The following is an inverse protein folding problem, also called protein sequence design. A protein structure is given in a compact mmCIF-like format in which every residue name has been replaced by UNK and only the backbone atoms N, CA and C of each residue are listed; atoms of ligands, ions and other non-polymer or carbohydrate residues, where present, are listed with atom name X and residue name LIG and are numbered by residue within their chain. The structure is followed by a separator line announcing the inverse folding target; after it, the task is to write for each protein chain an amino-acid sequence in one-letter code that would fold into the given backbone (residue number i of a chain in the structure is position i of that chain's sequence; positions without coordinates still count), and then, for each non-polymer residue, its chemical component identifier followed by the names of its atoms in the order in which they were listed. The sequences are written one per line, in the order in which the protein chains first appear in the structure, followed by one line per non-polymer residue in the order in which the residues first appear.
data_IF_861847713495
#
_entry.id   IF_861847713495
#
_cell.length_a   1.000
_cell.length_b   1.000
_cell.length_c   1.000
_cell.angle_alpha   90.00
_cell.angle_beta   90.00
_cell.angle_gamma   90.00
#
_symmetry.space_group_name_H-M   'P 1'
#
loop_
_entity.id
_entity.type
_entity.pdbx_description
1 polymer ?
#
# COMPACT_ATOMS: atom_id res chain seq x y z
N UNK A 1 1.18 -31.95 -26.44
CA UNK A 1 1.44 -30.70 -26.96
C UNK A 1 0.11 -29.86 -26.79
N UNK A 2 0.53 -29.34 -25.38
CA UNK A 2 -0.67 -28.21 -24.61
C UNK A 2 -0.44 -26.96 -24.90
N UNK A 3 -1.55 -26.17 -25.62
CA UNK A 3 -1.78 -25.12 -26.12
C UNK A 3 -2.65 -23.90 -25.29
N UNK A 4 -1.42 -23.34 -24.46
CA UNK A 4 -1.58 -22.46 -23.39
C UNK A 4 -2.67 -20.63 -24.62
N UNK A 5 -3.61 -20.75 -24.00
CA UNK A 5 -3.79 -19.93 -24.90
C UNK A 5 -3.91 -18.19 -23.85
N UNK A 6 -3.06 -17.32 -25.18
CA UNK A 6 -2.86 -16.13 -24.29
C UNK A 6 -3.61 -15.16 -24.33
N UNK A 7 -5.14 -14.80 -23.93
CA UNK A 7 -6.17 -13.98 -24.24
C UNK A 7 -5.93 -12.95 -23.22
N UNK A 8 -5.39 -13.19 -22.16
CA UNK A 8 -5.57 -12.31 -21.18
C UNK A 8 -4.19 -10.68 -21.14
N UNK A 9 -3.54 -10.91 -21.80
CA UNK A 9 -2.58 -10.11 -21.84
C UNK A 9 -2.97 -8.86 -23.10
N UNK A 10 -3.97 -9.36 -24.01
CA UNK A 10 -4.13 -8.08 -25.35
C UNK A 10 -5.02 -7.18 -25.04
N UNK A 11 -5.80 -7.87 -23.73
CA UNK A 11 -6.91 -6.83 -23.22
C UNK A 11 -6.11 -5.53 -22.40
N UNK A 12 -4.94 -5.77 -21.87
CA UNK A 12 -4.34 -4.30 -20.87
C UNK A 12 -3.71 -3.53 -22.05
N UNK A 13 -3.25 -4.24 -22.80
CA UNK A 13 -2.34 -3.52 -24.35
C UNK A 13 -3.31 -2.48 -24.81
N UNK A 14 -4.12 -2.18 -24.94
CA UNK A 14 -5.37 -1.37 -25.61
C UNK A 14 -5.81 -0.56 -24.90
N UNK A 15 -5.67 -0.21 -23.37
CA UNK A 15 -6.10 0.66 -22.91
C UNK A 15 -4.94 1.89 -23.13
N UNK A 16 -3.67 1.75 -23.10
CA UNK A 16 -2.75 2.53 -23.50
C UNK A 16 -2.69 3.55 -24.79
N UNK A 17 -3.91 3.32 -25.39
CA UNK A 17 -3.87 3.77 -26.86
C UNK A 17 -4.78 5.58 -27.12
N UNK A 18 -5.23 5.75 -25.93
CA UNK A 18 -6.00 6.96 -25.92
C UNK A 18 -6.35 7.63 -25.03
N UNK A 19 -4.54 8.15 -24.50
CA UNK A 19 -4.50 8.92 -23.51
C UNK A 19 -3.57 10.07 -24.02
N UNK A 20 -3.83 10.64 -25.55
CA UNK A 20 -3.14 11.91 -25.56
C UNK A 20 -3.80 12.97 -26.43
N UNK A 21 -4.30 13.88 -25.57
CA UNK A 21 -5.44 14.94 -25.65
C UNK A 21 -5.30 15.72 -24.39
N UNK A 22 -4.66 16.84 -25.02
CA UNK A 22 -3.93 17.65 -23.58
C UNK A 22 -5.49 18.55 -23.10
N UNK A 23 -5.77 19.05 -22.02
CA UNK A 23 -6.88 19.46 -21.26
C UNK A 23 -7.05 19.83 -19.86
N UNK A 24 -6.51 21.09 -19.80
CA UNK A 24 -7.18 21.41 -18.02
C UNK A 24 -6.97 20.89 -17.00
N UNK A 25 -6.29 20.26 -15.99
CA UNK A 25 -6.11 19.89 -14.52
C UNK A 25 -7.75 20.62 -14.04
N UNK A 26 -8.73 19.78 -14.33
CA UNK A 26 -9.99 19.93 -12.98
C UNK A 26 -9.80 18.94 -12.48
N UNK A 27 -9.91 18.84 -10.99
CA UNK A 27 -9.74 18.26 -9.85
C UNK A 27 -11.10 17.31 -10.17
N UNK A 28 -10.52 15.81 -10.45
CA UNK A 28 -12.03 14.84 -10.67
C UNK A 28 -11.84 14.35 -9.05
N UNK A 29 -12.98 14.95 -8.62
CA UNK A 29 -13.74 14.50 -7.49
C UNK A 29 -13.74 13.16 -7.62
N UNK A 30 -12.80 12.21 -7.60
CA UNK A 30 -12.56 10.79 -7.72
C UNK A 30 -13.58 10.23 -6.41
N UNK A 31 -14.71 9.54 -7.28
CA UNK A 31 -15.15 8.37 -6.26
C UNK A 31 -14.98 7.48 -5.57
N UNK A 32 -14.06 7.38 -4.92
CA UNK A 32 -13.30 6.61 -4.13
C UNK A 32 -13.96 6.10 -2.66
N UNK A 33 -13.50 4.95 -2.82
CA UNK A 33 -14.35 4.05 -1.82
C UNK A 33 -13.68 4.54 -0.29
N UNK A 34 -12.54 5.18 -0.56
CA UNK A 34 -11.41 5.31 0.56
C UNK A 34 -10.78 6.76 0.26
N UNK A 35 -11.58 8.01 0.79
CA UNK A 35 -11.34 9.13 0.30
C UNK A 35 -10.46 9.65 1.25
N UNK A 36 -10.38 8.94 2.49
CA UNK A 36 -9.40 9.80 3.42
C UNK A 36 -8.17 8.74 3.39
N UNK A 37 -8.23 8.11 3.16
CA UNK A 37 -7.09 6.93 2.99
C UNK A 37 -5.70 7.64 1.64
N UNK A 38 -6.70 7.81 0.86
CA UNK A 38 -6.42 8.10 -0.10
C UNK A 38 -5.88 10.01 -0.44
N UNK A 39 -6.12 10.57 0.78
CA UNK A 39 -5.43 11.81 1.08
C UNK A 39 -4.25 11.41 1.82
N UNK A 40 -4.05 10.85 2.56
CA UNK A 40 -2.42 10.20 3.08
C UNK A 40 -1.70 9.19 2.91
N UNK A 41 -1.88 8.46 1.36
CA UNK A 41 -1.59 7.60 0.60
C UNK A 41 -0.99 7.26 -0.67
N UNK A 42 -0.31 7.01 -0.91
CA UNK A 42 0.41 6.55 -2.08
C UNK A 42 -0.22 5.45 -2.83
N UNK A 43 -0.74 5.28 -3.96
CA UNK A 43 -1.01 4.06 -4.55
C UNK A 43 -0.25 3.74 -5.22
N UNK A 44 0.92 2.55 -5.06
CA UNK A 44 1.99 1.76 -5.30
C UNK A 44 1.51 1.08 -6.74
N UNK A 45 0.56 0.30 -7.29
CA UNK A 45 -0.03 -0.34 -8.00
C UNK A 45 -0.61 1.16 -9.50
N UNK A 46 -0.94 2.22 -8.71
CA UNK A 46 -1.20 3.11 -9.95
C UNK A 46 0.07 3.31 -10.57
N UNK A 47 0.74 4.05 -9.18
CA UNK A 47 2.46 4.61 -9.97
C UNK A 47 3.10 3.53 -10.73
N UNK A 48 3.00 2.06 -10.87
CA UNK A 48 3.38 1.01 -11.22
C UNK A 48 3.04 1.08 -12.86
N UNK A 49 2.05 1.17 -12.84
CA UNK A 49 0.95 1.63 -13.91
C UNK A 49 1.36 2.75 -14.93
N UNK A 50 1.48 3.93 -14.07
CA UNK A 50 2.20 4.76 -15.17
C UNK A 50 3.77 4.91 -15.13
N UNK A 51 4.42 3.87 -14.36
CA UNK A 51 5.89 3.74 -15.10
C UNK A 51 6.82 4.74 -14.12
N UNK A 52 6.19 5.38 -13.02
CA UNK A 52 7.41 5.67 -12.16
C UNK A 52 7.63 5.53 -10.80
N UNK A 53 7.79 4.02 -10.71
CA UNK A 53 8.74 3.14 -9.92
C UNK A 53 9.49 2.92 -10.66
N UNK A 54 10.92 2.70 -9.89
CA UNK A 54 12.49 2.20 -10.67
C UNK A 54 12.43 0.61 -10.65
N UNK A 55 12.99 0.03 -11.77
CA UNK A 55 12.83 -1.03 -11.72
C UNK A 55 13.70 -2.13 -10.16
N UNK A 56 12.74 -2.59 -9.79
CA UNK A 56 13.94 -3.23 -8.42
C UNK A 56 14.71 -5.09 -8.57
N UNK A 57 16.33 -4.64 -8.66
CA UNK A 57 16.83 -5.58 -8.74
C UNK A 57 17.69 -6.46 -7.71
N UNK A 58 17.68 -7.89 -7.66
CA UNK A 58 18.38 -8.78 -7.16
C UNK A 58 17.29 -8.40 -5.41
N UNK A 59 15.83 -8.64 -5.35
CA UNK A 59 15.14 -8.54 -4.50
C UNK A 59 14.15 -9.33 -4.68
N UNK A 60 14.14 -10.46 -5.58
CA UNK A 60 13.21 -11.46 -5.82
C UNK A 60 12.50 -12.16 -4.32
N UNK A 61 13.58 -13.03 -3.99
CA UNK A 61 13.34 -13.54 -2.74
C UNK A 61 12.60 -13.58 -1.77
N UNK A 62 13.26 -12.17 -1.22
CA UNK A 62 12.40 -11.34 -0.19
C UNK A 62 10.86 -10.83 -0.93
N UNK A 63 10.74 -10.34 -2.16
CA UNK A 63 9.35 -10.12 -2.99
C UNK A 63 8.43 -10.85 -2.78
N UNK A 64 9.13 -12.44 -2.90
CA UNK A 64 8.42 -13.45 -3.17
C UNK A 64 8.13 -14.27 -1.32
N UNK A 65 8.40 -14.00 -0.78
CA UNK A 65 8.55 -14.25 0.49
C UNK A 65 7.22 -13.26 0.88
N UNK A 66 7.31 -11.82 1.12
CA UNK A 66 5.89 -10.80 1.32
C UNK A 66 4.52 -11.73 0.60
N UNK A 67 4.78 -11.57 -0.54
CA UNK A 67 3.82 -12.30 -1.57
C UNK A 67 3.09 -13.46 -0.47
N UNK A 68 4.41 -14.40 0.16
CA UNK A 68 3.73 -15.63 0.25
C UNK A 68 2.92 -15.80 2.16
N UNK A 69 3.54 -14.00 2.48
CA UNK A 69 2.78 -14.02 3.71
C UNK A 69 1.84 -13.84 3.57
N UNK A 70 1.43 -12.40 3.20
CA UNK A 70 0.63 -11.70 2.43
C UNK A 70 -0.61 -12.71 1.85
N UNK A 71 -0.20 -13.60 1.55
CA UNK A 71 -1.32 -15.34 1.23
C UNK A 71 -2.10 -15.97 2.03
N UNK A 72 -1.54 -15.40 3.58
CA UNK A 72 -1.66 -16.92 4.43
C UNK A 72 -3.02 -16.03 4.98
N UNK A 73 -4.13 -17.49 5.11
CA UNK A 73 -5.15 -16.39 5.84
C UNK A 73 -5.20 -16.19 7.37
N UNK A 74 -3.88 -16.31 7.94
CA UNK A 74 -3.78 -15.74 9.20
C UNK A 74 -2.27 -15.42 9.41
N UNK A 75 -2.02 -14.45 10.11
CA UNK A 75 -0.77 -14.03 10.37
C UNK A 75 -0.14 -13.49 9.03
N UNK A 76 -0.72 -12.50 8.18
CA UNK A 76 -0.66 -12.38 6.92
C UNK A 76 0.30 -10.79 6.67
N UNK A 77 0.56 -10.63 7.89
CA UNK A 77 1.18 -9.27 8.24
C UNK A 77 2.11 -9.29 8.32
N UNK A 78 2.93 -9.28 7.17
CA UNK A 78 4.94 -9.06 7.38
C UNK A 78 5.17 -8.07 8.12
N UNK A 79 6.76 -8.25 8.48
CA UNK A 79 7.86 -7.23 9.15
C UNK A 79 9.22 -7.38 8.47
N UNK A 80 9.53 -6.25 7.27
CA UNK A 80 10.50 -5.92 6.75
C UNK A 80 11.61 -5.26 7.74
N UNK A 81 12.73 -6.08 8.24
CA UNK A 81 13.36 -5.76 9.15
C UNK A 81 14.87 -5.40 8.46
N UNK A 82 15.54 -4.24 8.86
CA UNK A 82 16.58 -4.08 8.07
C UNK A 82 17.08 -2.19 8.62
N UNK A 83 18.63 -2.41 7.97
CA UNK A 83 19.31 -1.26 8.34
C UNK A 83 19.02 0.23 7.24
N UNK A 84 18.54 1.51 8.13
CA UNK A 84 18.62 2.41 6.69
C UNK A 84 18.97 2.48 5.37
N UNK A 85 18.52 2.63 4.84
CA UNK A 85 19.00 2.60 3.54
C UNK A 85 19.20 1.31 2.39
N UNK A 86 18.85 0.17 3.14
CA UNK A 86 19.17 -0.90 2.67
C UNK A 86 18.17 -1.18 1.58
N UNK A 87 16.94 -1.03 1.38
CA UNK A 87 15.96 -0.83 -0.11
C UNK A 87 14.57 -1.89 0.69
N UNK A 88 14.11 -1.59 1.77
CA UNK A 88 13.19 -1.80 2.44
C UNK A 88 11.36 -1.62 1.63
N UNK A 89 11.43 -0.16 1.47
CA UNK A 89 10.56 0.25 -0.24
C UNK A 89 10.77 -0.52 -0.99
N UNK A 90 11.76 -0.07 -1.55
CA UNK A 90 11.90 -1.19 -2.73
C UNK A 90 11.50 -2.26 -3.06
N UNK A 91 11.27 -2.93 -2.39
CA UNK A 91 10.57 -4.63 -1.72
C UNK A 91 9.65 -4.41 -2.17
N UNK A 92 8.83 -3.24 -1.49
CA UNK A 92 7.06 -3.43 -1.76
C UNK A 92 7.14 -2.52 -2.72
N UNK A 93 7.52 -1.53 -3.66
CA UNK A 93 7.82 -1.08 -4.93
C UNK A 93 7.29 -2.61 -6.19
N UNK A 94 8.62 -3.41 -5.94
CA UNK A 94 9.03 -4.45 -6.42
C UNK A 94 7.45 -5.47 -6.41
N UNK A 95 7.35 -5.69 -5.17
CA UNK A 95 6.01 -6.41 -5.28
C UNK A 95 4.97 -6.09 -5.97
N UNK A 96 4.39 -4.24 -5.94
CA UNK A 96 3.72 -3.39 -6.73
C UNK A 96 4.09 -3.74 -8.21
N UNK A 97 4.50 -3.79 -8.04
CA UNK A 97 5.62 -3.95 -10.03
C UNK A 97 4.48 -5.66 -10.41
N UNK A 98 5.25 -6.38 -9.64
CA UNK A 98 5.04 -7.67 -9.72
C UNK A 98 3.05 -7.91 -9.85
N UNK A 99 2.59 -7.19 -8.93
CA UNK A 99 1.07 -7.17 -9.27
C UNK A 99 0.51 -6.82 -10.22
N UNK A 100 1.11 -5.52 -10.67
CA UNK A 100 0.77 -4.49 -12.13
C UNK A 100 1.08 -5.79 -13.44
N UNK A 101 1.83 -6.74 -13.30
CA UNK A 101 2.29 -7.16 -13.99
C UNK A 101 1.50 -8.52 -14.55
N UNK A 102 1.14 -8.64 -13.28
CA UNK A 102 0.07 -10.14 -13.42
C UNK A 102 1.26 -11.31 -12.81
N UNK A 103 2.40 -10.94 -12.31
CA UNK A 103 3.21 -12.22 -11.64
C UNK A 103 2.57 -12.33 -10.14
N UNK A 104 1.84 -12.96 -9.98
CA UNK A 104 1.73 -12.82 -8.29
C UNK A 104 0.78 -14.04 -7.78
N UNK A 105 0.76 -14.41 -6.60
CA UNK A 105 -0.36 -15.33 -6.19
C UNK A 105 -1.63 -14.58 -6.60
N UNK A 106 -2.57 -15.44 -7.04
CA UNK A 106 -3.95 -15.13 -7.29
C UNK A 106 -5.13 -14.41 -6.44
N UNK A 107 -4.68 -14.56 -5.13
CA UNK A 107 -5.33 -13.97 -4.26
C UNK A 107 -4.97 -12.05 -4.14
N UNK A 108 -3.78 -11.90 -4.30
CA UNK A 108 -3.03 -10.59 -4.16
C UNK A 108 -3.13 -10.05 -5.84
N UNK A 109 -3.37 -10.76 -7.16
CA UNK A 109 -3.80 -10.06 -8.48
C UNK A 109 -4.70 -8.85 -7.93
N UNK A 110 -6.01 -8.94 -7.53
CA UNK A 110 -6.95 -8.17 -7.54
C UNK A 110 -6.45 -6.93 -6.28
N UNK A 111 -5.43 -7.26 -5.67
CA UNK A 111 -5.49 -5.81 -4.21
C UNK A 111 -4.79 -4.91 -4.95
N UNK A 112 -4.86 -4.11 -4.09
CA UNK A 112 -4.47 -2.34 -4.55
C UNK A 112 -3.38 -2.31 -3.45
N UNK A 113 -2.05 -2.04 -3.40
CA UNK A 113 -1.16 -1.34 -2.35
C UNK A 113 -0.98 -0.34 -2.35
N UNK A 114 -0.76 0.44 -1.25
CA UNK A 114 -0.94 1.89 -0.83
C UNK A 114 0.23 2.10 0.07
N UNK A 115 1.30 2.83 -0.10
CA UNK A 115 1.99 4.05 0.83
C UNK A 115 1.82 4.37 1.90
N UNK A 116 0.94 3.96 3.13
CA UNK A 116 1.13 4.88 4.13
C UNK A 116 1.80 6.29 4.65
N UNK A 117 1.20 7.30 4.37
CA UNK A 117 2.12 8.54 4.47
C UNK A 117 1.89 9.18 6.32
N UNK A 118 2.59 8.77 7.21
CA UNK A 118 2.67 8.75 8.40
C UNK A 118 2.90 10.34 8.89
N UNK A 119 3.83 10.65 7.98
CA UNK A 119 4.53 12.02 8.37
C UNK A 119 2.93 13.10 8.44
N UNK A 120 2.25 13.32 7.27
CA UNK A 120 1.26 13.57 6.48
C UNK A 120 -0.07 13.51 7.31
N UNK A 121 -0.40 12.75 8.40
CA UNK A 121 -0.96 12.14 8.98
C UNK A 121 -0.98 12.82 10.23
N UNK A 122 0.17 13.32 10.98
CA UNK A 122 0.17 13.99 12.28
C UNK A 122 0.48 15.60 11.92
N UNK A 123 0.60 15.52 10.38
CA UNK A 123 0.73 17.08 9.90
C UNK A 123 -0.44 17.61 10.01
N UNK A 124 -0.50 19.04 10.81
CA UNK A 124 -2.00 20.04 11.12
C UNK A 124 -2.51 19.07 12.27
N UNK A 125 -2.28 18.17 12.80
CA UNK A 125 -2.45 18.02 14.16
C UNK A 125 -2.34 18.85 15.64
N UNK A 126 -3.09 19.24 16.15
CA UNK A 126 -2.14 20.36 17.03
C UNK A 126 -2.79 19.29 18.58
N UNK A 127 -3.42 18.41 18.42
CA UNK A 127 -3.73 17.65 19.51
C UNK A 127 -4.12 15.94 19.25
N UNK A 128 -3.25 15.25 20.47
CA UNK A 128 -3.52 14.24 20.15
C UNK A 128 -4.70 12.89 19.49
N UNK A 129 -6.16 13.30 20.35
CA UNK A 129 -7.32 13.17 19.45
C UNK A 129 -7.43 13.88 18.57
N UNK A 130 -6.74 14.14 17.82
CA UNK A 130 -7.24 14.76 16.16
C UNK A 130 -6.64 13.75 15.15
N UNK A 131 -4.91 13.33 15.78
CA UNK A 131 -4.33 12.09 14.89
C UNK A 131 -5.19 10.95 15.36
N UNK A 132 -6.01 10.87 16.56
CA UNK A 132 -6.30 9.53 16.62
C UNK A 132 -7.44 8.93 15.86
N UNK A 133 -8.60 10.15 16.25
CA UNK A 133 -9.77 10.24 15.24
C UNK A 133 -9.34 9.94 13.21
N UNK A 134 -8.43 10.80 12.83
CA UNK A 134 -8.14 10.05 11.69
C UNK A 134 -7.35 8.72 11.04
N UNK A 135 -6.67 8.60 12.21
CA UNK A 135 -6.47 7.05 12.26
C UNK A 135 -7.47 6.30 12.31
N UNK A 136 -8.40 6.18 13.12
CA UNK A 136 -9.70 5.36 13.37
C UNK A 136 -10.43 5.79 11.71
N UNK A 137 -10.66 6.61 11.32
CA UNK A 137 -11.45 6.73 9.98
C UNK A 137 -10.37 5.77 8.87
N UNK A 138 -9.37 6.13 8.68
CA UNK A 138 -8.28 5.58 7.98
C UNK A 138 -8.74 3.94 8.18
N UNK A 139 -8.37 3.69 9.35
CA UNK A 139 -8.73 2.20 9.77
C UNK A 139 -9.92 1.24 9.20
N UNK A 140 -11.44 1.71 9.78
CA UNK A 140 -12.28 1.77 9.61
C UNK A 140 -12.54 2.00 7.80
N UNK A 141 -12.14 2.92 7.28
CA UNK A 141 -12.04 2.57 5.68
C UNK A 141 -11.15 1.25 5.23
N UNK A 142 -10.10 0.67 5.97
CA UNK A 142 -9.89 -0.11 5.16
C UNK A 142 -10.44 -1.46 5.62
N UNK A 143 -11.26 -1.60 6.80
CA UNK A 143 -11.62 -2.73 7.54
C UNK A 143 -12.91 -2.95 5.85
N UNK A 144 -13.43 -1.91 5.66
CA UNK A 144 -14.56 -1.65 4.72
C UNK A 144 -14.14 -2.39 3.23
N UNK A 145 -12.61 -2.47 3.33
CA UNK A 145 -11.78 -2.72 1.56
C UNK A 145 -11.24 -3.61 1.85
N UNK A 146 -11.29 -5.00 2.33
CA UNK A 146 -10.24 -6.18 2.62
C UNK A 146 -9.63 -6.22 1.19
N UNK A 147 -9.97 -5.43 -0.03
CA UNK A 147 -8.88 -5.42 -1.23
C UNK A 147 -7.33 -4.75 -1.14
N UNK A 148 -7.60 -3.98 -0.06
CA UNK A 148 -6.32 -2.91 0.18
C UNK A 148 -5.63 -4.08 1.10
N UNK A 149 -3.66 -3.56 0.68
CA UNK A 149 -2.67 -4.01 1.41
C UNK A 149 -2.16 -2.40 1.81
N UNK A 150 -2.05 -1.97 3.04
CA UNK A 150 -1.31 -0.81 3.39
C UNK A 150 0.08 -1.53 3.74
N UNK A 151 1.05 -0.65 3.42
CA UNK A 151 2.52 -0.40 3.38
C UNK A 151 3.21 0.59 4.59
N UNK A 152 2.99 0.60 5.32
CA UNK A 152 3.50 1.83 6.77
C UNK A 152 5.35 1.59 6.51
N UNK A 153 6.14 2.45 6.10
CA UNK A 153 7.10 2.53 6.50
C UNK A 153 7.39 3.31 7.62
N UNK A 154 8.24 2.74 7.97
CA UNK A 154 9.15 4.05 9.60
C UNK A 154 8.07 3.57 10.93
N UNK A 155 7.72 2.26 10.93
CA UNK A 155 6.67 2.56 11.68
C UNK A 155 7.23 2.23 13.38
N UNK A 156 8.26 2.20 13.82
CA UNK A 156 9.15 2.17 14.63
C UNK A 156 8.59 4.15 15.50
N UNK A 157 8.71 5.09 14.24
CA UNK A 157 8.49 6.54 14.98
C UNK A 157 7.30 6.66 15.21
N UNK A 158 6.12 5.83 15.11
CA UNK A 158 4.72 6.07 15.78
C UNK A 158 5.14 4.95 17.56
N UNK A 159 5.58 4.32 17.00
CA UNK A 159 5.49 3.05 18.34
C UNK A 159 6.74 3.69 19.95
N UNK A 160 7.61 4.52 19.05
CA UNK A 160 8.93 4.88 19.87
C UNK A 160 8.65 6.58 20.79
N UNK A 161 7.26 7.44 20.12
CA UNK A 161 7.13 8.61 20.28
C UNK A 161 6.22 8.46 21.96
N UNK A 162 6.28 7.49 22.47
CA UNK A 162 5.36 6.92 23.99
C UNK A 162 5.78 7.18 25.16
N UNK A 163 7.41 7.78 25.07
CA UNK A 163 8.32 7.97 26.32
C UNK A 163 7.98 9.18 26.86
N UNK A 164 7.82 10.05 26.04
CA UNK A 164 7.60 11.46 26.69
C UNK A 164 6.51 12.05 27.18
N UNK A 165 5.99 12.40 27.95
CA UNK A 165 4.82 13.01 28.40
C UNK A 165 3.96 14.11 27.24
N UNK A 166 2.81 13.45 26.26
CA UNK A 166 2.65 13.77 25.09
C UNK A 166 2.54 13.17 23.51
N UNK A 167 3.35 12.38 23.58
CA UNK A 167 3.89 11.36 22.73
C UNK A 167 2.61 10.65 21.83
N UNK A 168 2.18 10.31 20.50
CA UNK A 168 1.19 9.82 20.07
C UNK A 168 1.75 8.75 20.20
N UNK A 169 0.94 7.32 20.84
CA UNK A 169 0.70 5.48 21.07
C UNK A 169 0.07 4.90 19.70
N UNK A 170 -0.11 5.00 18.64
CA UNK A 170 -0.61 4.60 17.76
C UNK A 170 -0.73 3.15 17.43
N UNK A 171 0.24 2.64 18.83
CA UNK A 171 0.06 0.73 18.78
C UNK A 171 -1.08 0.48 19.08
N UNK A 172 -1.83 1.47 20.04
CA UNK A 172 -3.12 0.40 20.57
C UNK A 172 -4.09 1.20 19.43
N UNK A 173 -3.87 1.54 18.49
CA UNK A 173 -4.87 1.56 17.89
C UNK A 173 -4.99 0.99 16.57
N UNK A 174 -3.78 0.88 16.20
CA UNK A 174 -3.19 -0.56 15.85
C UNK A 174 -3.36 -2.03 15.72
N UNK A 175 -3.40 -2.37 17.14
CA UNK A 175 -3.43 -3.81 17.79
C UNK A 175 -4.32 -4.48 17.34
N UNK A 176 -5.60 -3.68 17.48
CA UNK A 176 -7.05 -4.43 16.88
C UNK A 176 -7.13 -4.93 15.86
N UNK A 177 -6.77 -4.26 14.83
CA UNK A 177 -6.77 -4.72 13.50
C UNK A 177 -5.60 -5.52 12.88
N UNK A 178 -4.42 -5.53 13.58
CA UNK A 178 -3.31 -6.55 13.45
C UNK A 178 -3.55 -7.82 13.49
N UNK A 179 -4.63 -7.66 15.22
CA UNK A 179 -4.60 -9.08 15.68
C UNK A 179 -5.66 -9.80 14.61
N UNK A 180 -6.72 -9.40 13.93
CA UNK A 180 -7.65 -9.92 13.20
C UNK A 180 -7.18 -10.24 11.56
N UNK A 181 -6.11 -9.50 11.53
CA UNK A 181 -5.01 -10.00 10.24
C UNK A 181 -6.19 -9.41 9.15
N UNK A 182 -6.46 -7.94 9.40
CA UNK A 182 -6.56 -7.22 8.52
C UNK A 182 -5.87 -6.34 7.99
#
# INVERSE_FOLDING_TARGET
MVSFSFSGFERRRNLHRAAEGGGKKKKEVSNSRTPVLDNFSRDLIKLASEGKLDPVVGREVEITRIAQILSRRKKNNPIIVGEPGCGKTAIVEGLAMRIFEGDCPQNLCDKRIVSLDMTSIVAGTKYRGQFEERMKVILDELHDNHDIVVFIDEIHTIIGAGNSSGSLDASNIFKPALARGE
#
